data_IF_933887466552
#
_entry.id   IF_933887466552
#
_cell.length_a   1.000
_cell.length_b   1.000
_cell.length_c   1.000
_cell.angle_alpha   90.00
_cell.angle_beta   90.00
_cell.angle_gamma   90.00
#
_symmetry.space_group_name_H-M   'P 1'
#
loop_
_entity.id
_entity.type
_entity.pdbx_description
1 polymer ?
#
# COMPACT_ATOMS: atom_id res chain seq x y z
N UNK A 1 -37.26 14.65 11.53
CA UNK A 1 -38.38 13.58 10.34
C UNK A 1 -37.29 12.91 9.48
N UNK A 2 -36.92 11.76 9.79
CA UNK A 2 -37.49 10.22 10.01
C UNK A 2 -36.52 9.84 11.38
N UNK A 3 -37.46 9.34 12.30
CA UNK A 3 -37.15 8.07 12.98
C UNK A 3 -36.44 6.80 12.79
N UNK A 4 -35.47 6.76 13.26
CA UNK A 4 -35.29 5.08 12.78
C UNK A 4 -35.60 4.22 14.18
N UNK A 5 -36.62 3.45 14.83
CA UNK A 5 -36.80 2.73 15.58
C UNK A 5 -36.29 1.54 15.76
N UNK A 6 -34.63 1.29 16.28
CA UNK A 6 -34.13 0.03 16.73
C UNK A 6 -35.21 -0.65 17.95
N UNK A 7 -35.45 -1.71 17.88
CA UNK A 7 -36.54 -2.77 18.75
C UNK A 7 -35.04 -3.52 19.27
N UNK A 8 -35.22 -3.29 20.57
CA UNK A 8 -34.28 -4.39 21.27
C UNK A 8 -35.28 -5.82 21.67
N UNK A 9 -34.48 -6.77 20.81
CA UNK A 9 -35.21 -8.53 21.25
C UNK A 9 -34.25 -8.93 22.56
N UNK A 10 -35.16 -9.24 23.55
CA UNK A 10 -34.39 -9.00 24.94
C UNK A 10 -33.63 -10.47 25.00
N UNK A 11 -34.21 -11.66 23.95
CA UNK A 11 -33.58 -12.55 24.07
C UNK A 11 -31.92 -13.38 23.37
N UNK A 12 -30.99 -12.80 22.28
CA UNK A 12 -30.00 -13.32 22.10
C UNK A 12 -28.47 -12.58 22.34
N UNK A 13 -27.71 -13.71 23.09
CA UNK A 13 -26.28 -13.46 23.69
C UNK A 13 -25.41 -13.34 22.36
N UNK A 14 -25.10 -11.59 21.91
CA UNK A 14 -24.24 -11.38 21.20
C UNK A 14 -23.20 -11.04 21.97
N UNK A 15 -21.77 -11.49 21.70
CA UNK A 15 -21.02 -11.28 22.00
C UNK A 15 -20.51 -10.12 21.95
N UNK A 16 -20.53 -8.69 22.91
CA UNK A 16 -19.87 -7.27 22.78
C UNK A 16 -18.17 -7.59 21.88
N UNK A 17 -18.30 -6.89 20.81
CA UNK A 17 -16.99 -6.72 20.17
C UNK A 17 -16.89 -5.19 20.41
N UNK A 18 -16.74 -4.45 21.28
CA UNK A 18 -16.04 -3.11 21.34
C UNK A 18 -14.56 -3.01 21.23
N UNK A 19 -14.50 -2.41 19.82
CA UNK A 19 -13.06 -1.87 19.33
C UNK A 19 -12.80 -0.95 19.50
N UNK A 20 -12.07 -0.42 21.22
CA UNK A 20 -11.78 0.78 22.22
C UNK A 20 -10.58 1.45 21.59
N UNK A 21 -10.22 1.32 20.12
CA UNK A 21 -10.15 2.37 19.19
C UNK A 21 -9.81 2.06 17.58
N UNK A 22 -9.90 3.05 16.56
CA UNK A 22 -10.06 2.89 15.54
C UNK A 22 -7.95 2.33 15.28
N UNK A 23 -7.43 1.86 15.57
CA UNK A 23 -6.25 1.28 15.43
C UNK A 23 -5.84 1.75 13.99
N UNK A 24 -5.79 2.83 13.55
CA UNK A 24 -5.51 3.51 11.92
C UNK A 24 -4.75 2.35 11.64
N UNK A 25 -4.67 1.63 11.11
CA UNK A 25 -4.10 0.57 10.03
C UNK A 25 -3.64 1.41 8.86
N UNK A 26 -2.06 1.96 9.33
CA UNK A 26 -1.17 2.24 8.38
C UNK A 26 -0.61 0.79 7.75
N UNK A 27 -0.68 1.85 6.48
CA UNK A 27 -1.14 0.45 5.06
C UNK A 27 -0.42 -0.59 5.21
N UNK A 28 -0.26 -1.63 4.61
CA UNK A 28 0.07 -2.91 4.24
C UNK A 28 1.35 -3.05 3.78
N UNK A 29 2.83 -3.31 4.24
CA UNK A 29 4.21 -2.95 4.00
C UNK A 29 4.33 -4.61 3.03
N UNK A 30 4.82 -4.13 1.80
CA UNK A 30 5.30 -5.20 0.84
C UNK A 30 7.01 -5.38 0.50
N UNK A 31 7.19 -6.51 1.12
CA UNK A 31 8.78 -7.26 0.97
C UNK A 31 9.08 -7.43 -0.69
N UNK A 32 10.14 -7.25 -1.41
CA UNK A 32 10.73 -7.70 -2.72
C UNK A 32 10.43 -8.89 -2.72
N UNK A 33 9.88 -9.94 -2.17
CA UNK A 33 10.07 -11.51 -2.12
C UNK A 33 7.95 -11.53 -2.67
N UNK A 34 7.42 -10.53 -2.07
CA UNK A 34 5.91 -10.01 -2.11
C UNK A 34 5.77 -10.01 -3.62
N UNK A 35 6.52 -9.26 -4.57
CA UNK A 35 5.92 -8.55 -5.28
C UNK A 35 6.63 -8.94 -7.21
N UNK A 36 5.90 -9.01 -7.94
CA UNK A 36 7.21 -9.06 -9.02
C UNK A 36 6.47 -8.09 -10.55
N UNK A 37 7.38 -8.07 -11.31
CA UNK A 37 6.75 -6.88 -12.05
C UNK A 37 6.54 -7.23 -13.38
N UNK A 38 5.29 -6.76 -13.47
CA UNK A 38 4.57 -7.17 -14.85
C UNK A 38 5.38 -6.86 -16.67
N UNK A 39 5.37 -7.84 -17.15
CA UNK A 39 6.06 -7.23 -18.24
C UNK A 39 5.27 -6.20 -19.02
N UNK A 40 5.95 -5.23 -19.57
CA UNK A 40 5.58 -4.15 -20.58
C UNK A 40 6.10 -4.26 -21.78
N UNK A 41 5.60 -3.82 -22.90
CA UNK A 41 5.53 -4.02 -24.03
C UNK A 41 7.24 -2.76 -24.22
N UNK A 42 8.74 -3.40 -24.52
CA UNK A 42 9.66 -2.13 -24.39
C UNK A 42 10.07 -2.11 -26.18
N UNK A 43 10.35 -0.88 -26.48
CA UNK A 43 10.93 -0.47 -28.22
C UNK A 43 12.34 -0.65 -27.60
N UNK A 44 12.84 -0.55 -26.74
CA UNK A 44 14.30 -0.33 -26.13
C UNK A 44 14.82 -1.75 -25.93
N UNK A 45 16.08 -1.49 -26.46
CA UNK A 45 17.04 -3.13 -25.75
C UNK A 45 17.86 -2.94 -24.18
N UNK A 46 18.21 -4.14 -23.60
CA UNK A 46 19.16 -3.86 -22.28
C UNK A 46 20.35 -2.92 -22.50
N UNK A 47 20.87 -2.91 -23.59
CA UNK A 47 22.28 -2.58 -23.63
C UNK A 47 21.86 -0.62 -23.77
N UNK A 48 20.97 -0.45 -24.41
CA UNK A 48 20.53 1.33 -24.62
C UNK A 48 19.67 1.55 -23.68
N UNK A 49 19.91 1.14 -22.36
CA UNK A 49 18.97 1.64 -21.50
C UNK A 49 19.97 2.66 -20.11
N UNK A 50 19.74 3.47 -19.90
CA UNK A 50 20.19 4.48 -19.50
C UNK A 50 20.33 4.66 -18.02
N UNK A 51 21.01 3.94 -17.23
CA UNK A 51 21.05 3.70 -15.81
C UNK A 51 21.38 5.34 -14.19
N UNK A 52 21.56 6.39 -15.46
CA UNK A 52 21.66 7.38 -14.22
C UNK A 52 20.81 8.19 -13.73
N UNK A 53 21.32 8.01 -12.40
CA UNK A 53 20.02 8.68 -11.48
C UNK A 53 20.79 9.28 -10.34
N UNK A 54 19.91 10.63 -9.99
CA UNK A 54 20.21 11.75 -9.16
C UNK A 54 20.15 11.58 -7.52
N UNK A 55 21.18 11.50 -7.13
CA UNK A 55 21.57 11.07 -5.79
C UNK A 55 20.96 12.49 -4.63
N UNK A 56 21.34 13.71 -5.75
CA UNK A 56 20.98 15.03 -4.85
C UNK A 56 20.69 16.16 -6.19
N UNK A 57 20.23 17.39 -5.72
CA UNK A 57 20.11 18.58 -7.41
C UNK A 57 21.61 18.25 -7.88
N UNK A 58 22.70 18.88 -7.12
CA UNK A 58 24.26 18.51 -7.68
C UNK A 58 24.48 17.73 -8.58
N UNK A 59 24.41 16.18 -8.06
CA UNK A 59 24.94 15.08 -8.40
C UNK A 59 24.60 13.77 -8.90
N UNK A 60 24.66 13.70 -10.09
CA UNK A 60 24.05 12.76 -10.96
C UNK A 60 24.89 11.75 -11.05
N UNK A 61 25.27 10.50 -10.90
CA UNK A 61 25.63 9.09 -10.79
C UNK A 61 25.35 8.37 -12.18
N UNK A 62 26.03 7.92 -13.12
CA UNK A 62 26.11 6.66 -14.06
C UNK A 62 25.22 5.90 -13.75
N UNK A 63 25.41 5.10 -12.34
CA UNK A 63 24.94 3.93 -12.13
C UNK A 63 24.54 3.77 -10.94
N UNK A 64 23.58 3.18 -10.43
CA UNK A 64 22.84 3.74 -9.13
C UNK A 64 23.23 2.55 -8.12
N UNK A 65 24.21 2.88 -7.40
CA UNK A 65 24.78 1.69 -6.64
C UNK A 65 25.94 3.11 -5.62
N UNK A 66 25.68 2.56 -4.40
CA UNK A 66 26.15 2.89 -3.51
C UNK A 66 27.60 2.34 -2.62
#
# INVERSE_FOLDING_TARGET
MRSFCVTVNPDRTRIKYEPSTPTQVISEGLTYDDVLLVPGRSDVIPTQVNTSTKITEAVTLTVPLL
#
